data_IF_261110267884
#
_entry.id   IF_261110267884
#
_cell.length_a   1.000
_cell.length_b   1.000
_cell.length_c   1.000
_cell.angle_alpha   90.00
_cell.angle_beta   90.00
_cell.angle_gamma   90.00
#
_symmetry.space_group_name_H-M   'P 1'
#
loop_
_entity.id
_entity.type
_entity.pdbx_description
1 polymer ?
#
# COMPACT_ATOMS: atom_id res chain seq x y z
N UNK A 1 -43.09 -4.53 16.18
CA UNK A 1 -42.49 -3.34 15.94
C UNK A 1 -40.71 -3.94 16.53
N UNK A 2 -39.99 -3.84 15.51
CA UNK A 2 -38.37 -4.26 16.25
C UNK A 2 -37.88 -2.72 16.48
N UNK A 3 -37.23 -2.62 17.52
CA UNK A 3 -36.13 -1.47 17.58
C UNK A 3 -35.35 -1.82 16.94
N UNK A 4 -34.81 -0.82 16.23
CA UNK A 4 -33.99 -0.58 15.21
C UNK A 4 -32.58 -0.51 16.34
N UNK A 5 -31.94 -1.41 16.83
CA UNK A 5 -30.71 -0.72 17.56
C UNK A 5 -29.99 -0.15 17.16
N UNK A 6 -29.28 1.28 17.34
CA UNK A 6 -28.43 2.29 17.08
C UNK A 6 -27.19 1.92 17.01
N UNK A 7 -26.60 1.72 16.18
CA UNK A 7 -25.25 1.31 15.86
C UNK A 7 -24.44 1.99 16.98
N UNK A 8 -23.68 1.58 17.73
CA UNK A 8 -22.31 3.21 18.58
C UNK A 8 -21.66 3.25 17.64
N UNK A 9 -21.39 4.46 17.24
CA UNK A 9 -20.02 4.54 16.26
C UNK A 9 -19.25 3.40 16.35
N UNK A 10 -18.73 2.83 15.44
CA UNK A 10 -17.48 2.42 15.61
C UNK A 10 -16.49 3.13 15.57
N UNK A 11 -15.57 2.89 16.99
CA UNK A 11 -14.10 3.70 17.30
C UNK A 11 -12.78 3.59 16.08
N UNK A 12 -12.85 4.47 15.79
CA UNK A 12 -12.05 4.05 14.51
C UNK A 12 -10.44 3.73 15.54
N UNK A 13 -9.79 2.61 14.69
CA UNK A 13 -8.15 2.39 15.20
C UNK A 13 -7.75 3.14 15.13
N UNK A 14 -6.81 3.37 16.08
CA UNK A 14 -5.44 4.17 16.55
C UNK A 14 -3.83 3.38 15.74
N UNK A 15 -3.13 3.69 15.98
CA UNK A 15 -2.47 2.78 16.30
C UNK A 15 -2.57 1.91 17.41
N UNK A 16 -2.19 0.89 17.09
CA UNK A 16 -2.15 -0.55 17.93
C UNK A 16 -1.69 -0.12 19.02
N UNK A 17 -2.16 -0.58 20.49
CA UNK A 17 -1.13 -0.41 21.85
C UNK A 17 -0.32 -1.52 21.92
N UNK A 18 0.44 -1.15 23.09
CA UNK A 18 1.29 -2.01 23.65
C UNK A 18 0.74 -3.71 23.92
N UNK A 19 -0.27 -3.51 24.67
CA UNK A 19 -1.48 -5.32 24.98
C UNK A 19 -1.69 -5.67 23.55
N UNK A 20 -2.15 -5.20 22.38
CA UNK A 20 -2.19 -5.54 21.35
C UNK A 20 -1.01 -6.31 20.51
N UNK A 21 0.07 -5.71 20.88
CA UNK A 21 0.71 -5.74 19.94
C UNK A 21 2.16 -7.10 20.67
N UNK A 22 1.42 -7.24 21.89
CA UNK A 22 2.23 -8.88 22.62
C UNK A 22 1.61 -9.71 22.28
N UNK A 23 0.24 -9.82 22.00
CA UNK A 23 -0.69 -11.38 21.44
C UNK A 23 0.13 -11.53 20.11
N UNK A 24 -0.39 -12.61 19.40
CA UNK A 24 -0.40 -13.25 18.21
C UNK A 24 -1.50 -12.97 17.58
N UNK A 25 -0.71 -12.16 16.01
CA UNK A 25 -1.92 -11.28 15.00
C UNK A 25 -3.13 -11.81 14.90
N UNK A 26 -3.07 -13.55 14.72
CA UNK A 26 -4.80 -14.36 14.84
C UNK A 26 -5.44 -13.81 15.92
N UNK A 27 -4.83 -13.73 17.06
CA UNK A 27 -5.90 -13.24 18.36
C UNK A 27 -6.15 -12.09 17.95
N UNK A 28 -5.45 -11.00 17.10
CA UNK A 28 -6.07 -9.61 17.15
C UNK A 28 -6.92 -9.21 15.84
N UNK A 29 -6.87 -10.06 14.95
CA UNK A 29 -6.90 -10.13 13.09
C UNK A 29 -7.75 -11.27 12.91
N UNK A 30 -9.22 -11.05 12.16
CA UNK A 30 -9.53 -11.95 11.76
C UNK A 30 -8.98 -11.64 9.82
N UNK A 31 -7.86 -12.39 9.60
CA UNK A 31 -7.02 -12.77 8.19
C UNK A 31 -8.57 -13.03 7.32
N UNK A 32 -8.71 -12.48 6.13
CA UNK A 32 -10.11 -12.84 5.07
C UNK A 32 -9.49 -13.39 3.99
N UNK A 33 -9.76 -12.64 2.64
CA UNK A 33 -9.04 -12.36 1.55
C UNK A 33 -7.93 -11.91 1.19
N UNK A 34 -7.01 -12.81 0.01
CA UNK A 34 -5.86 -12.12 -0.19
C UNK A 34 -6.24 -10.96 -1.01
N UNK A 35 -5.71 -9.70 -1.26
CA UNK A 35 -5.73 -8.82 -2.04
C UNK A 35 -4.94 -8.40 -2.87
N UNK A 36 -3.71 -8.87 -2.79
CA UNK A 36 -2.41 -9.27 -3.87
C UNK A 36 -1.39 -9.02 -3.25
N UNK A 37 -0.34 -9.58 -4.63
CA UNK A 37 0.92 -9.79 -4.34
C UNK A 37 2.24 -8.80 -5.23
N UNK A 38 2.28 -7.90 -4.68
CA UNK A 38 4.03 -7.32 -4.85
C UNK A 38 5.51 -7.44 -5.21
N UNK A 39 6.40 -7.23 -5.18
CA UNK A 39 7.22 -7.91 -5.14
C UNK A 39 7.80 -7.91 -3.78
N UNK A 40 7.62 -7.61 -2.65
CA UNK A 40 8.21 -7.33 -1.52
C UNK A 40 6.86 -8.49 -0.39
N UNK A 41 5.88 -9.04 -1.26
CA UNK A 41 5.14 -10.02 -0.63
C UNK A 41 3.40 -9.38 -0.79
N UNK A 42 2.73 -10.26 -0.07
CA UNK A 42 1.42 -10.46 -0.44
C UNK A 42 0.55 -9.38 0.54
N UNK A 43 -0.55 -8.90 0.14
CA UNK A 43 -1.21 -7.89 0.53
C UNK A 43 -2.54 -8.77 1.08
N UNK A 44 -3.36 -8.81 2.24
CA UNK A 44 -4.58 -9.76 2.66
C UNK A 44 -5.20 -8.69 2.87
N UNK A 45 -6.78 -8.97 3.38
CA UNK A 45 -7.70 -7.92 4.26
C UNK A 45 -8.26 -8.37 5.35
N UNK A 46 -8.23 -8.01 6.23
CA UNK A 46 -8.50 -8.16 7.24
C UNK A 46 -9.39 -7.30 8.62
N UNK A 47 -10.38 -8.19 9.69
CA UNK A 47 -10.83 -7.26 10.44
C UNK A 47 -10.31 -7.21 11.97
N UNK A 48 -9.97 -6.25 12.72
CA UNK A 48 -9.31 -5.96 13.15
C UNK A 48 -11.06 -6.16 15.01
N UNK A 49 -10.63 -7.63 15.61
CA UNK A 49 -11.72 -8.28 15.99
C UNK A 49 -12.32 -7.44 17.04
N UNK A 50 -11.30 -6.31 17.76
CA UNK A 50 -12.28 -5.38 18.96
C UNK A 50 -13.46 -4.27 18.60
N UNK A 51 -12.73 -3.88 17.30
CA UNK A 51 -13.71 -2.33 16.55
C UNK A 51 -14.56 -3.40 15.65
N UNK A 52 -14.15 -4.33 14.66
CA UNK A 52 -14.70 -4.28 13.58
C UNK A 52 -14.25 -3.70 12.19
N UNK A 53 -13.06 -3.05 12.67
CA UNK A 53 -12.81 -2.22 11.21
C UNK A 53 -12.20 -3.11 10.83
N UNK A 54 -11.99 -3.12 9.61
CA UNK A 54 -11.20 -3.42 7.89
C UNK A 54 -10.02 -2.82 7.93
N UNK A 55 -9.08 -3.54 7.70
CA UNK A 55 -7.22 -3.18 7.78
C UNK A 55 -7.17 -4.00 6.60
N UNK A 56 -5.84 -3.33 6.10
CA UNK A 56 -4.48 -4.28 5.18
C UNK A 56 -3.66 -5.09 6.02
N UNK A 57 -3.09 -6.02 5.95
CA UNK A 57 -2.15 -6.28 6.77
C UNK A 57 -1.00 -6.85 5.06
N UNK A 58 0.25 -6.14 4.97
CA UNK A 58 1.28 -6.84 4.07
C UNK A 58 2.19 -7.82 5.15
N UNK A 59 2.47 -9.03 4.40
CA UNK A 59 3.48 -10.09 4.90
C UNK A 59 4.24 -10.11 3.99
N UNK A 60 5.33 -9.54 4.78
CA UNK A 60 6.78 -9.55 4.20
C UNK A 60 7.91 -10.53 4.91
N UNK A 61 8.29 -11.74 3.73
CA UNK A 61 9.35 -12.47 4.63
C UNK A 61 10.38 -11.70 4.96
N UNK A 62 10.97 -12.17 5.95
CA UNK A 62 11.73 -11.62 6.90
C UNK A 62 13.57 -11.95 6.15
N UNK A 63 13.55 -13.02 5.85
CA UNK A 63 14.62 -13.71 4.40
C UNK A 63 14.94 -11.89 3.12
N UNK A 64 14.13 -11.14 3.16
CA UNK A 64 14.09 -10.13 2.52
C UNK A 64 15.17 -9.02 3.36
N UNK A 65 15.70 -7.68 2.65
CA UNK A 65 16.28 -6.86 2.93
C UNK A 65 15.49 -5.70 4.05
N UNK A 66 15.85 -6.32 5.81
CA UNK A 66 15.73 -5.82 6.79
C UNK A 66 16.01 -4.91 6.82
N UNK A 67 16.68 -4.12 6.49
CA UNK A 67 17.21 -2.90 6.53
C UNK A 67 15.80 -1.88 5.90
N UNK A 68 15.63 -2.04 4.72
CA UNK A 68 14.79 -1.45 3.64
C UNK A 68 13.36 -1.45 4.22
N UNK A 69 12.90 -2.74 4.44
CA UNK A 69 12.11 -2.50 5.60
C UNK A 69 11.43 -2.04 7.02
N UNK A 70 12.59 -1.90 7.68
CA UNK A 70 12.78 -1.11 9.08
C UNK A 70 12.69 0.64 8.02
N UNK A 71 13.15 0.94 7.24
CA UNK A 71 13.25 2.51 6.76
C UNK A 71 12.34 3.11 6.27
N UNK A 72 11.07 1.74 5.07
CA UNK A 72 9.94 2.06 5.00
C UNK A 72 8.54 2.05 6.32
N UNK A 73 8.74 1.14 7.31
CA UNK A 73 7.85 1.72 8.21
C UNK A 73 8.10 2.35 9.29
N UNK A 74 9.44 3.14 9.03
CA UNK A 74 9.94 4.03 9.98
C UNK A 74 9.37 5.62 9.35
N UNK A 75 9.30 5.43 8.06
CA UNK A 75 8.33 6.57 6.62
C UNK A 75 6.95 6.86 7.60
N UNK A 76 6.58 5.17 7.40
CA UNK A 76 4.62 5.26 7.00
C UNK A 76 4.61 5.66 8.97
N UNK A 77 5.48 5.36 9.57
CA UNK A 77 4.98 5.45 11.32
C UNK A 77 5.10 6.96 11.69
N UNK A 78 6.09 7.66 10.83
CA UNK A 78 6.30 9.13 11.22
C UNK A 78 4.97 10.35 10.62
N UNK A 79 4.22 9.66 9.85
CA UNK A 79 3.35 10.39 8.63
C UNK A 79 2.03 10.13 9.40
N UNK A 80 1.31 11.09 9.90
CA UNK A 80 -0.10 11.26 10.51
C UNK A 80 -0.54 12.38 9.58
N UNK A 81 -1.23 12.57 8.51
CA UNK A 81 -1.80 13.29 7.49
C UNK A 81 -2.96 12.19 6.92
N UNK A 82 -4.44 12.77 6.95
CA UNK A 82 -5.76 11.62 6.34
C UNK A 82 -5.36 11.59 4.69
N UNK A 83 -4.25 12.14 3.99
CA UNK A 83 -3.39 11.64 2.84
C UNK A 83 -2.81 11.04 2.67
N UNK A 84 -2.29 9.95 3.52
CA UNK A 84 -1.44 9.27 4.02
C UNK A 84 -1.66 8.06 4.21
N UNK A 85 -1.35 6.73 4.00
CA UNK A 85 -1.58 6.06 4.40
C UNK A 85 -1.48 5.41 6.11
N UNK A 86 -2.68 5.34 6.84
CA UNK A 86 -1.99 5.28 8.26
C UNK A 86 -1.16 3.88 8.43
N UNK A 87 -0.46 3.91 9.17
CA UNK A 87 0.37 2.32 10.04
C UNK A 87 -0.22 2.42 11.35
N UNK A 88 -0.50 1.02 11.49
CA UNK A 88 -1.02 0.64 12.82
C UNK A 88 -0.62 -0.20 13.74
N UNK A 89 0.57 -0.39 13.31
CA UNK A 89 1.68 -1.29 13.96
C UNK A 89 2.23 -2.70 13.10
N UNK A 90 2.99 -3.76 13.60
CA UNK A 90 3.40 -4.78 13.01
C UNK A 90 3.66 -6.04 13.89
N UNK A 91 3.43 -6.74 13.40
CA UNK A 91 4.00 -8.34 14.00
C UNK A 91 5.06 -9.26 13.51
N UNK A 92 5.74 -9.72 14.31
CA UNK A 92 6.67 -10.88 13.69
C UNK A 92 5.78 -12.07 14.22
N UNK A 93 6.22 -12.99 12.88
CA UNK A 93 5.08 -14.16 12.74
C UNK A 93 6.02 -15.67 11.81
N UNK A 94 6.52 -16.15 12.64
CA UNK A 94 7.33 -17.23 11.93
C UNK A 94 8.67 -16.70 11.28
N UNK A 95 8.35 -16.78 9.69
CA UNK A 95 9.61 -15.74 9.07
C UNK A 95 9.24 -14.81 8.35
N UNK A 96 7.91 -14.07 8.35
CA UNK A 96 6.91 -13.17 7.95
C UNK A 96 7.27 -11.90 8.87
N UNK A 97 7.52 -10.30 8.63
CA UNK A 97 6.76 -9.26 9.29
C UNK A 97 5.64 -8.72 8.46
N UNK A 98 4.54 -8.95 9.48
CA UNK A 98 2.96 -8.40 9.17
C UNK A 98 3.29 -6.96 9.61
N UNK A 99 2.62 -5.95 8.35
CA UNK A 99 2.39 -4.99 8.40
C UNK A 99 1.11 -4.47 8.49
N UNK A 100 0.67 -3.65 9.41
CA UNK A 100 -1.24 -3.23 9.77
C UNK A 100 -1.22 -2.11 9.24
N UNK A 101 -1.97 -1.72 8.48
CA UNK A 101 -2.37 -0.72 7.79
C UNK A 101 -3.71 -0.43 7.42
N UNK A 102 -4.08 1.39 7.11
CA UNK A 102 -5.07 1.30 7.07
C UNK A 102 -5.69 0.57 4.97
N UNK A 103 -7.08 0.18 5.24
CA UNK A 103 -7.50 -0.50 4.06
C UNK A 103 -8.14 0.25 3.05
N UNK A 104 -7.66 0.76 1.91
CA UNK A 104 -8.02 1.10 0.80
C UNK A 104 -8.86 0.41 -0.17
N UNK A 105 -10.01 0.65 0.02
CA UNK A 105 -10.91 -0.46 -0.29
C UNK A 105 -10.92 -0.80 -1.99
N UNK A 106 -10.80 0.82 -2.67
CA UNK A 106 -10.90 0.71 -4.33
C UNK A 106 -9.37 0.42 -4.67
N UNK A 107 -8.84 -0.02 -4.05
CA UNK A 107 -7.42 -0.57 -4.56
C UNK A 107 -6.12 0.90 -5.08
N UNK A 108 -5.66 0.78 -5.83
CA UNK A 108 -4.72 1.72 -6.23
C UNK A 108 -5.50 2.47 -7.77
N UNK A 109 -4.70 3.48 -8.06
CA UNK A 109 -5.46 4.01 -9.28
C UNK A 109 -5.13 3.52 -10.61
N UNK A 110 -3.99 2.46 -10.40
CA UNK A 110 -3.74 1.70 -11.36
C UNK A 110 -4.78 0.18 -11.86
N UNK A 111 -5.16 -0.59 -10.45
CA UNK A 111 -5.96 -0.98 -10.24
C UNK A 111 -7.28 -0.63 -10.91
N UNK A 112 -7.80 0.28 -10.54
CA UNK A 112 -8.99 0.75 -10.98
C UNK A 112 -9.02 1.25 -12.75
N UNK A 113 -7.76 1.89 -12.97
CA UNK A 113 -7.72 1.79 -14.77
C UNK A 113 -7.58 0.50 -15.19
N UNK A 114 -6.50 -0.37 -14.60
CA UNK A 114 -7.23 -1.88 -15.43
C UNK A 114 -8.49 -2.12 -15.44
N UNK A 115 -9.37 -2.60 -14.07
CA UNK A 115 -10.66 -3.32 -13.87
C UNK A 115 -11.89 -2.62 -14.76
N UNK A 116 -11.05 -1.17 -15.60
CA UNK A 116 -12.46 -0.40 -15.67
C UNK A 116 -11.87 -0.15 -17.69
N UNK A 117 -10.74 -1.08 -17.79
CA UNK A 117 -9.88 -1.19 -19.78
C UNK A 117 -10.19 -2.82 -19.36
N UNK A 118 -10.95 -3.53 -18.82
CA UNK A 118 -11.43 -5.13 -19.21
C UNK A 118 -11.44 -5.53 -20.95
N UNK A 119 -10.79 -4.89 -21.86
CA UNK A 119 -10.03 -5.13 -23.24
C UNK A 119 -8.84 -5.72 -23.31
N UNK A 120 -8.04 -5.02 -22.65
CA UNK A 120 -6.56 -5.33 -23.08
C UNK A 120 -5.86 -5.97 -22.10
N UNK A 121 -5.19 -7.12 -22.43
CA UNK A 121 -4.10 -8.19 -21.57
C UNK A 121 -3.83 -7.35 -20.67
N UNK A 122 -3.68 -8.96 -19.60
CA UNK A 122 -2.84 -8.14 -18.50
C UNK A 122 -1.09 -8.29 -18.88
N UNK A 123 -0.47 -7.45 -18.56
CA UNK A 123 1.21 -7.12 -18.06
C UNK A 123 0.67 -6.51 -16.69
N UNK A 124 1.09 -7.57 -16.00
CA UNK A 124 1.86 -7.04 -14.37
C UNK A 124 3.45 -6.57 -14.77
N UNK A 125 3.09 -5.55 -14.70
CA UNK A 125 4.66 -4.71 -14.19
C UNK A 125 5.03 -4.76 -12.54
N UNK A 126 6.10 -5.90 -12.74
CA UNK A 126 7.04 -5.75 -11.32
C UNK A 126 7.88 -5.16 -11.68
N UNK A 127 8.32 -3.84 -11.24
CA UNK A 127 9.59 -3.56 -10.91
C UNK A 127 9.20 -2.42 -9.77
N UNK A 128 10.54 -2.55 -8.69
CA UNK A 128 11.02 -1.48 -7.66
C UNK A 128 11.63 -0.41 -8.10
N UNK A 129 11.92 0.68 -7.51
CA UNK A 129 12.27 1.93 -8.15
C UNK A 129 12.21 2.64 -9.39
N UNK A 130 11.30 3.39 -8.93
CA UNK A 130 11.38 4.57 -10.65
C UNK A 130 11.31 3.51 -11.72
N UNK A 131 9.65 2.69 -12.33
CA UNK A 131 9.88 3.14 -13.54
C UNK A 131 10.39 4.02 -14.43
N UNK A 132 11.18 4.30 -15.16
CA UNK A 132 11.66 5.54 -15.60
C UNK A 132 10.98 6.61 -16.54
N UNK A 133 9.73 5.78 -16.70
CA UNK A 133 8.92 6.95 -17.33
C UNK A 133 7.71 7.73 -16.37
N UNK A 134 8.07 7.70 -15.06
CA UNK A 134 7.59 8.36 -13.94
C UNK A 134 8.66 9.35 -13.50
N UNK A 135 10.14 9.03 -13.79
CA UNK A 135 11.36 9.75 -13.55
C UNK A 135 11.30 11.48 -14.25
N UNK A 136 11.42 12.75 -13.29
CA UNK A 136 12.08 13.55 -13.74
C UNK A 136 13.46 13.72 -14.35
N UNK A 137 13.77 14.62 -14.88
CA UNK A 137 14.89 14.28 -15.69
C UNK A 137 16.07 14.86 -15.26
N UNK A 138 16.00 15.55 -13.69
CA UNK A 138 17.11 15.88 -12.87
C UNK A 138 17.31 13.99 -11.62
N UNK A 139 16.83 13.25 -12.12
CA UNK A 139 16.83 11.93 -11.26
C UNK A 139 17.38 11.16 -12.03
N UNK A 140 17.23 11.18 -13.63
CA UNK A 140 17.16 10.53 -14.39
C UNK A 140 18.84 10.81 -14.82
N UNK A 141 19.29 11.93 -14.71
CA UNK A 141 20.78 12.47 -14.55
C UNK A 141 21.64 12.39 -13.94
N UNK A 142 20.97 11.93 -12.23
CA UNK A 142 21.50 11.28 -11.42
C UNK A 142 22.09 12.76 -10.76
N UNK A 143 21.18 13.84 -11.00
CA UNK A 143 21.72 15.28 -10.41
C UNK A 143 21.25 15.17 -9.13
N UNK A 144 20.23 14.62 -8.91
CA UNK A 144 19.44 14.29 -7.15
C UNK A 144 18.22 14.76 -7.04
N UNK A 145 17.48 14.22 -6.50
CA UNK A 145 16.04 14.23 -6.10
C UNK A 145 15.85 15.34 -5.22
N UNK A 146 14.42 16.03 -5.29
CA UNK A 146 14.06 17.34 -4.79
C UNK A 146 12.91 16.48 -4.93
N UNK A 147 11.72 17.33 -3.84
CA UNK A 147 10.02 17.76 -3.90
C UNK A 147 9.64 17.75 -5.09
N UNK A 148 10.33 18.44 -6.14
CA UNK A 148 9.46 18.69 -7.59
C UNK A 148 9.73 17.71 -8.32
N UNK A 149 10.71 16.76 -7.89
CA UNK A 149 10.40 15.13 -9.01
C UNK A 149 9.12 14.78 -8.53
N UNK A 150 8.41 14.93 -7.52
CA UNK A 150 7.18 14.42 -7.24
C UNK A 150 6.15 15.24 -7.88
N UNK A 151 6.57 16.69 -8.12
CA UNK A 151 5.65 17.24 -9.17
C UNK A 151 5.48 16.74 -10.57
N UNK A 152 6.72 16.37 -10.99
CA UNK A 152 7.12 15.90 -12.38
C UNK A 152 6.05 14.63 -12.46
N UNK A 153 6.45 13.99 -11.45
CA UNK A 153 5.65 12.36 -11.13
C UNK A 153 4.34 12.22 -11.26
N UNK A 154 3.83 13.07 -10.52
CA UNK A 154 2.36 13.49 -10.72
C UNK A 154 1.91 14.01 -12.18
N UNK A 155 2.28 14.76 -12.75
CA UNK A 155 2.02 15.30 -13.80
C UNK A 155 1.95 13.94 -15.11
N UNK A 156 2.45 12.97 -14.85
CA UNK A 156 2.85 11.60 -15.51
C UNK A 156 1.64 11.04 -15.46
N UNK A 157 1.51 10.82 -13.97
CA UNK A 157 0.64 9.70 -13.41
C UNK A 157 -1.17 10.80 -13.91
N UNK A 158 -1.15 11.97 -14.01
CA UNK A 158 -2.29 12.38 -14.56
C UNK A 158 -2.32 11.87 -16.05
N UNK A 159 -1.39 11.93 -16.84
CA UNK A 159 -1.57 11.65 -18.10
C UNK A 159 -2.15 10.04 -17.93
N UNK A 160 -1.15 9.34 -17.42
CA UNK A 160 -1.60 8.10 -17.25
C UNK A 160 -3.54 7.49 -17.05
N UNK A 161 -3.70 8.51 -16.26
CA UNK A 161 -5.23 8.04 -15.51
C UNK A 161 -5.99 9.00 -16.90
N UNK A 162 -5.57 9.89 -17.34
CA UNK A 162 -6.53 10.01 -18.48
C UNK A 162 -5.96 9.51 -20.37
N UNK A 163 -5.00 8.42 -20.45
CA UNK A 163 -4.60 7.82 -21.87
C UNK A 163 -4.35 6.38 -21.24
N UNK A 164 -4.44 5.78 -19.88
CA UNK A 164 -4.98 4.47 -19.09
C UNK A 164 -2.94 3.97 -19.30
N UNK A 165 -2.12 4.61 -19.89
CA UNK A 165 -0.39 4.30 -19.38
C UNK A 165 0.12 5.48 -19.44
N UNK A 166 1.12 6.01 -18.86
CA UNK A 166 2.07 7.07 -19.21
C UNK A 166 3.19 7.12 -20.56
N UNK A 167 3.37 8.31 -21.05
CA UNK A 167 4.10 8.50 -22.03
C UNK A 167 5.48 7.41 -22.23
N UNK A 168 5.63 7.38 -23.30
CA UNK A 168 6.59 6.14 -24.12
C UNK A 168 6.72 4.81 -23.36
N UNK A 169 5.33 4.47 -22.69
CA UNK A 169 5.12 3.08 -21.82
C UNK A 169 5.69 1.93 -23.14
N UNK A 170 5.69 2.14 -24.57
CA UNK A 170 5.81 0.78 -25.20
C UNK A 170 7.34 1.13 -25.37
N UNK A 171 8.25 2.08 -25.55
CA UNK A 171 9.59 2.01 -25.59
C UNK A 171 9.85 1.42 -24.81
N UNK A 172 11.46 0.49 -24.63
CA UNK A 172 12.18 -0.22 -23.66
C UNK A 172 12.82 0.64 -23.28
N UNK A 173 12.54 1.35 -21.56
CA UNK A 173 13.31 1.88 -20.87
C UNK A 173 14.96 2.28 -20.92
N UNK A 174 15.88 1.85 -21.73
CA UNK A 174 17.13 2.54 -21.74
C UNK A 174 17.61 1.98 -23.07
N UNK A 175 16.66 2.77 -24.24
CA UNK A 175 17.44 2.59 -25.36
C UNK A 175 17.25 3.91 -26.05
#
# INVERSE_FOLDING_TARGET
METVQLRHPRRQLRKLDEDSLTKQPEEVFDVLEKLGEGSYGSVFKAIHKETGQVVAIKQVPVESDLQEIIKEISIMQQCDSPHVVKYYGSYFKNTDLWIVMEYCGAGSVSDIIRLRNKTDTMAKRNTVIGTPFWMAPEVIQEIGYNCLADIWSLGITAIEMAEGKPPYADIHPMR
#
